data_IF_169902563376
#
_entry.id   IF_169902563376
#
_cell.length_a   1.000
_cell.length_b   1.000
_cell.length_c   1.000
_cell.angle_alpha   90.00
_cell.angle_beta   90.00
_cell.angle_gamma   90.00
#
_symmetry.space_group_name_H-M   'P 1'
#
loop_
_entity.id
_entity.type
_entity.pdbx_description
1 polymer ?
#
# COMPACT_ATOMS: atom_id res chain seq x y z
N UNK A 1 -20.32 3.21 -19.88
CA UNK A 1 -18.66 2.83 -19.92
C UNK A 1 -18.36 2.23 -20.88
N UNK A 2 -17.38 2.18 -21.77
CA UNK A 2 -16.46 1.14 -22.89
C UNK A 2 -16.53 -0.13 -22.01
N UNK A 3 -16.95 -0.91 -22.44
CA UNK A 3 -17.39 -2.58 -22.10
C UNK A 3 -15.90 -3.21 -22.26
N UNK A 4 -15.04 -3.20 -22.04
CA UNK A 4 -13.44 -3.64 -21.60
C UNK A 4 -13.61 -4.55 -20.68
N UNK A 5 -14.20 -4.44 -19.70
CA UNK A 5 -14.67 -5.30 -18.84
C UNK A 5 -15.29 -6.58 -19.04
N UNK A 6 -15.86 -6.70 -20.36
CA UNK A 6 -16.60 -7.53 -21.03
C UNK A 6 -18.22 -7.92 -20.17
N UNK A 7 -18.77 -6.81 -19.27
CA UNK A 7 -20.12 -7.22 -18.78
C UNK A 7 -21.00 -7.38 -19.46
N UNK A 8 -21.44 -7.15 -20.77
CA UNK A 8 -22.23 -7.24 -21.93
C UNK A 8 -22.13 -8.85 -22.39
N UNK A 9 -21.06 -9.32 -22.45
CA UNK A 9 -20.95 -10.84 -22.66
C UNK A 9 -21.08 -11.67 -21.63
N UNK A 10 -20.95 -11.51 -20.45
CA UNK A 10 -20.51 -12.29 -19.25
C UNK A 10 -21.86 -13.32 -18.94
N UNK A 11 -21.69 -14.37 -19.08
CA UNK A 11 -22.93 -15.29 -18.54
C UNK A 11 -23.38 -15.35 -17.17
N UNK A 12 -22.99 -14.29 -16.41
CA UNK A 12 -23.80 -14.10 -14.81
C UNK A 12 -24.64 -13.47 -15.26
N UNK A 13 -26.06 -13.06 -14.32
CA UNK A 13 -27.09 -12.34 -14.31
C UNK A 13 -26.41 -11.36 -13.38
N UNK A 14 -27.02 -9.84 -13.61
CA UNK A 14 -26.49 -8.63 -12.62
C UNK A 14 -25.95 -8.59 -11.18
N UNK A 15 -27.10 -9.31 -10.41
CA UNK A 15 -27.11 -9.64 -9.13
C UNK A 15 -25.79 -10.68 -8.75
N UNK A 16 -25.37 -11.48 -9.87
CA UNK A 16 -24.31 -12.16 -9.68
C UNK A 16 -22.68 -11.55 -9.84
N UNK A 17 -23.00 -10.79 -10.53
CA UNK A 17 -22.29 -9.91 -10.91
C UNK A 17 -21.45 -8.61 -10.00
N UNK A 18 -22.99 -8.42 -9.54
CA UNK A 18 -22.85 -7.54 -8.86
C UNK A 18 -22.17 -8.03 -7.44
N UNK A 19 -22.82 -9.20 -7.19
CA UNK A 19 -22.03 -9.78 -5.82
C UNK A 19 -20.86 -9.86 -6.11
N UNK A 20 -20.06 -10.57 -7.20
CA UNK A 20 -18.88 -11.34 -7.12
C UNK A 20 -17.80 -9.94 -6.94
N UNK A 21 -18.42 -8.43 -7.81
CA UNK A 21 -17.42 -7.29 -7.36
C UNK A 21 -18.03 -7.06 -6.31
N UNK A 22 -18.76 -6.81 -5.27
CA UNK A 22 -18.85 -6.64 -4.22
C UNK A 22 -18.03 -7.88 -3.07
N UNK A 23 -17.81 -9.21 -3.62
CA UNK A 23 -16.72 -9.60 -2.51
C UNK A 23 -15.44 -9.60 -3.51
N UNK A 24 -15.21 -9.08 -4.30
CA UNK A 24 -13.76 -8.60 -4.60
C UNK A 24 -13.54 -7.30 -3.87
N UNK A 25 -14.28 -6.54 -3.93
CA UNK A 25 -14.22 -5.34 -3.18
C UNK A 25 -13.64 -5.61 -1.40
N UNK A 26 -14.75 -6.49 -1.22
CA UNK A 26 -14.50 -6.48 0.44
C UNK A 26 -13.68 -7.43 0.47
N UNK A 27 -13.16 -8.29 0.16
CA UNK A 27 -11.26 -9.09 0.26
C UNK A 27 -10.42 -8.11 0.40
N UNK A 28 -10.48 -7.35 -0.86
CA UNK A 28 -9.31 -6.31 -1.11
C UNK A 28 -9.15 -5.63 -0.12
N UNK A 29 -10.51 -4.92 0.63
CA UNK A 29 -10.13 -3.48 1.47
C UNK A 29 -10.09 -4.69 3.15
N UNK A 30 -10.06 -6.00 3.10
CA UNK A 30 -9.72 -6.56 4.39
C UNK A 30 -8.33 -6.38 4.54
N UNK A 31 -7.56 -7.18 3.39
CA UNK A 31 -6.46 -7.55 3.25
C UNK A 31 -5.05 -6.53 2.97
N UNK A 32 -5.33 -5.29 2.45
CA UNK A 32 -4.71 -3.99 2.33
C UNK A 32 -4.42 -3.43 3.26
N UNK A 33 -3.03 -3.24 3.53
CA UNK A 33 -2.42 -2.27 4.43
C UNK A 33 -1.74 -1.03 4.06
N UNK A 34 -1.42 -1.27 2.56
CA UNK A 34 -0.53 0.17 2.04
C UNK A 34 -1.76 1.25 1.91
N UNK A 35 -2.68 0.95 1.52
CA UNK A 35 -3.82 1.78 1.56
C UNK A 35 -4.17 2.23 2.70
N UNK A 36 -3.66 1.99 4.19
CA UNK A 36 -4.21 2.71 5.07
C UNK A 36 -3.20 4.02 5.42
N UNK A 37 -2.62 3.93 4.58
CA UNK A 37 -0.86 4.61 5.27
C UNK A 37 -0.58 5.72 4.43
N UNK A 38 -1.35 5.54 3.33
CA UNK A 38 -1.24 6.34 2.41
C UNK A 38 -2.51 6.97 1.41
N UNK A 39 -2.39 8.27 1.11
CA UNK A 39 -3.51 9.10 0.26
C UNK A 39 -3.53 8.32 -0.78
N UNK A 40 -4.36 8.35 -1.46
CA UNK A 40 -5.11 8.00 -3.02
C UNK A 40 -4.65 9.51 -3.74
N UNK A 41 -4.56 9.07 -4.99
CA UNK A 41 -4.70 9.97 -6.45
C UNK A 41 -4.95 9.72 -7.46
N UNK A 42 -5.98 9.88 -7.11
CA UNK A 42 -7.09 9.19 -8.19
C UNK A 42 -8.83 8.97 -7.47
N UNK A 43 -9.54 8.14 -8.95
CA UNK A 43 -9.11 7.11 -9.80
C UNK A 43 -8.86 8.23 -10.77
N UNK A 44 -7.80 7.81 -11.88
CA UNK A 44 -7.28 8.69 -12.94
C UNK A 44 -8.66 7.75 -14.14
N UNK A 45 -8.35 7.11 -14.13
CA UNK A 45 -9.23 6.44 -15.79
C UNK A 45 -8.01 5.32 -15.86
N UNK A 46 -8.88 4.01 -16.06
CA UNK A 46 -8.28 2.64 -16.75
C UNK A 46 -7.75 3.32 -17.96
N UNK A 47 -7.53 3.98 -19.05
CA UNK A 47 -6.84 4.40 -20.03
C UNK A 47 -5.21 5.31 -19.51
N UNK A 48 -5.17 5.71 -18.32
CA UNK A 48 -3.89 6.36 -17.95
C UNK A 48 -2.84 5.26 -17.55
N UNK A 49 -2.08 5.04 -18.22
CA UNK A 49 -0.85 4.42 -18.28
C UNK A 49 0.43 5.21 -17.91
N UNK A 50 0.51 6.23 -17.28
CA UNK A 50 1.40 7.14 -16.89
C UNK A 50 0.96 8.34 -16.12
N UNK A 51 1.91 8.38 -15.35
CA UNK A 51 1.98 9.34 -14.02
C UNK A 51 2.97 10.46 -14.20
N UNK A 52 3.08 11.97 -14.16
CA UNK A 52 3.64 12.80 -13.76
C UNK A 52 4.80 12.47 -12.31
N UNK A 53 5.80 12.51 -12.00
CA UNK A 53 6.70 12.11 -10.82
C UNK A 53 7.77 13.40 -10.74
N UNK A 54 7.73 13.83 -9.74
CA UNK A 54 8.28 15.76 -9.78
C UNK A 54 9.41 14.97 -8.26
N UNK A 55 10.25 15.28 -8.59
CA UNK A 55 11.83 15.58 -7.87
C UNK A 55 12.08 17.13 -6.72
N UNK A 56 11.40 17.14 -5.55
CA UNK A 56 11.70 18.51 -5.52
C UNK A 56 13.26 18.92 -5.35
N UNK A 57 13.97 20.18 -5.39
CA UNK A 57 14.97 20.57 -5.25
C UNK A 57 15.01 22.06 -4.74
N UNK A 58 16.45 22.75 -4.08
CA UNK A 58 16.39 24.14 -3.61
C UNK A 58 15.81 23.94 -1.88
N UNK A 59 15.74 23.06 -1.30
CA UNK A 59 15.95 22.84 0.07
C UNK A 59 16.71 23.98 0.52
N UNK A 60 16.60 25.38 0.77
CA UNK A 60 17.18 26.43 1.11
C UNK A 60 16.13 26.93 2.21
N UNK A 61 16.36 27.08 3.73
CA UNK A 61 15.49 27.90 4.56
C UNK A 61 15.05 29.16 3.67
N UNK A 62 13.58 29.54 4.54
CA UNK A 62 13.26 30.68 3.65
C UNK A 62 14.25 31.96 4.60
N UNK A 63 13.99 33.13 3.58
CA UNK A 63 14.64 34.33 4.41
C UNK A 63 13.37 34.84 5.30
N UNK A 64 14.50 35.46 6.61
CA UNK A 64 13.36 36.51 7.50
C UNK A 64 13.84 37.69 6.93
N UNK A 65 13.05 38.88 6.83
CA UNK A 65 13.62 40.10 6.08
C UNK A 65 12.58 41.07 6.75
N UNK A 66 13.00 42.51 6.89
CA UNK A 66 11.60 44.04 7.03
C UNK A 66 10.35 43.53 5.22
N UNK A 67 11.56 44.18 4.66
CA UNK A 67 11.20 44.77 3.72
C UNK A 67 10.36 43.32 1.93
N UNK A 68 11.10 42.05 2.68
CA UNK A 68 10.61 41.01 1.45
C UNK A 68 11.52 41.06 0.37
N UNK A 69 12.45 41.70 0.38
CA UNK A 69 13.89 41.80 -0.68
C UNK A 69 15.12 41.16 -0.71
N UNK A 70 14.92 40.52 0.39
CA UNK A 70 16.02 38.96 0.13
C UNK A 70 15.80 37.71 -0.73
N UNK A 71 16.91 37.84 -1.67
CA UNK A 71 16.77 37.02 -2.53
C UNK A 71 16.64 35.56 -2.34
N UNK A 72 16.08 34.70 -2.24
CA UNK A 72 16.13 33.24 -1.38
C UNK A 72 15.86 32.08 -2.96
N UNK A 73 16.46 31.32 -2.58
CA UNK A 73 16.65 29.97 -3.54
C UNK A 73 15.38 29.70 -3.75
N UNK A 74 14.19 29.67 -5.14
CA UNK A 74 12.95 29.21 -5.27
C UNK A 74 12.94 27.55 -5.16
N UNK A 75 12.37 27.19 -4.58
CA UNK A 75 11.96 25.58 -4.73
C UNK A 75 10.92 25.02 -6.23
N UNK A 76 11.86 24.32 -6.63
CA UNK A 76 11.22 24.53 -8.20
C UNK A 76 11.12 22.60 -8.24
N UNK A 77 10.70 21.61 -9.41
CA UNK A 77 10.88 20.39 -9.65
C UNK A 77 12.01 20.73 -10.81
N UNK A 78 13.32 19.74 -10.51
CA UNK A 78 14.30 19.89 -11.39
C UNK A 78 14.05 19.44 -12.58
N UNK A 79 13.30 18.17 -12.69
CA UNK A 79 12.83 17.63 -13.98
C UNK A 79 11.69 16.60 -13.56
N UNK A 80 10.27 16.71 -14.56
CA UNK A 80 9.50 16.04 -14.55
C UNK A 80 10.03 14.71 -14.99
N UNK A 81 9.59 13.42 -14.35
CA UNK A 81 9.80 12.45 -14.82
C UNK A 81 8.48 11.87 -14.65
N UNK A 82 8.29 10.53 -15.97
CA UNK A 82 6.94 10.10 -15.77
C UNK A 82 7.58 8.47 -15.69
N UNK A 83 6.23 7.97 -14.82
CA UNK A 83 6.39 6.31 -14.22
C UNK A 83 5.25 6.09 -14.89
N UNK A 84 5.11 4.52 -15.31
CA UNK A 84 4.41 3.78 -16.29
C UNK A 84 3.53 3.07 -14.83
N UNK A 85 2.44 3.27 -14.80
CA UNK A 85 1.04 2.33 -13.91
C UNK A 85 1.54 1.18 -14.82
N UNK A 86 1.98 -0.19 -13.33
CA UNK A 86 1.38 -1.53 -13.64
C UNK A 86 -0.05 -1.99 -13.54
N UNK A 87 -0.25 -2.90 -14.09
CA UNK A 87 -1.86 -3.73 -14.38
C UNK A 87 -0.99 -4.73 -13.11
N UNK A 88 -1.88 -4.85 -12.01
CA UNK A 88 -1.75 -6.16 -11.17
C UNK A 88 -2.91 -6.95 -11.45
N UNK A 89 -3.01 -8.39 -11.37
CA UNK A 89 -3.85 -9.04 -11.69
C UNK A 89 -3.82 -10.33 -11.70
N UNK A 90 -5.25 -11.30 -11.35
CA UNK A 90 -5.22 -13.06 -11.41
C UNK A 90 -6.29 -12.90 -11.67
N UNK A 91 -5.92 -14.32 -12.97
CA UNK A 91 -7.29 -14.71 -13.68
C UNK A 91 -7.57 -15.84 -12.19
N UNK A 92 -8.96 -16.35 -12.50
CA UNK A 92 -10.07 -17.27 -11.92
C UNK A 92 -11.00 -17.96 -13.15
N UNK A 93 -11.46 -19.10 -12.78
CA UNK A 93 -12.35 -19.96 -13.42
C UNK A 93 -13.66 -20.09 -12.75
N UNK A 94 -14.89 -19.83 -13.38
CA UNK A 94 -16.20 -20.12 -13.15
C UNK A 94 -16.13 -21.35 -14.08
N UNK A 95 -16.57 -22.81 -13.18
CA UNK A 95 -17.29 -23.81 -14.41
C UNK A 95 -19.16 -23.49 -14.73
N UNK A 96 -19.23 -24.33 -15.83
CA UNK A 96 -20.36 -23.61 -16.36
C UNK A 96 -21.29 -24.59 -15.85
N UNK A 97 -21.02 -25.83 -15.37
CA UNK A 97 -21.91 -26.87 -14.37
C UNK A 97 -22.18 -25.78 -13.05
N UNK A 98 -21.23 -24.78 -12.72
CA UNK A 98 -21.86 -24.52 -11.25
C UNK A 98 -23.06 -23.02 -11.01
N UNK A 99 -22.37 -22.61 -12.24
CA UNK A 99 -24.01 -21.90 -12.91
C UNK A 99 -24.79 -22.03 -12.97
N UNK A 100 -24.75 -23.57 -13.88
CA UNK A 100 -26.17 -24.28 -14.14
C UNK A 100 -27.12 -24.36 -13.08
N UNK A 101 -25.88 -25.33 -12.11
CA UNK A 101 -26.50 -26.23 -11.19
C UNK A 101 -26.93 -24.59 -9.89
N UNK A 102 -26.64 -23.76 -9.57
CA UNK A 102 -27.03 -22.70 -8.70
C UNK A 102 -28.30 -22.17 -9.08
N UNK A 103 -28.21 -21.91 -11.08
CA UNK A 103 -30.08 -21.12 -11.76
C UNK A 103 -30.95 -22.79 -11.21
N UNK A 104 -30.58 -24.52 -12.02
CA UNK A 104 -31.53 -24.98 -11.38
C UNK A 104 -31.73 -25.41 -10.25
N UNK A 105 -31.12 -24.63 -8.71
CA UNK A 105 -31.47 -25.10 -7.48
C UNK A 105 -31.89 -23.49 -7.00
N UNK A 106 -31.68 -22.69 -7.69
CA UNK A 106 -31.94 -21.49 -7.17
C UNK A 106 -31.01 -21.13 -5.63
N UNK A 107 -29.82 -21.39 -5.68
CA UNK A 107 -29.12 -21.16 -5.19
C UNK A 107 -28.25 -20.41 -5.34
N UNK A 108 -27.59 -19.40 -4.15
CA UNK A 108 -26.07 -18.22 -4.49
C UNK A 108 -25.07 -19.51 -5.25
N UNK A 109 -24.36 -18.53 -6.34
CA UNK A 109 -24.17 -18.89 -7.33
C UNK A 109 -22.34 -18.69 -6.06
N UNK A 110 -21.42 -19.92 -6.09
CA UNK A 110 -20.22 -19.82 -5.73
C UNK A 110 -19.17 -18.48 -5.48
N UNK A 111 -18.80 -17.96 -5.24
CA UNK A 111 -17.87 -16.82 -5.91
C UNK A 111 -16.32 -16.92 -4.73
N UNK A 112 -15.91 -18.27 -4.51
CA UNK A 112 -15.23 -18.37 -4.03
C UNK A 112 -13.38 -18.08 -4.49
N UNK A 113 -13.71 -18.57 -5.74
CA UNK A 113 -12.59 -18.13 -6.73
C UNK A 113 -12.47 -16.99 -7.02
N UNK A 114 -13.50 -15.78 -7.04
CA UNK A 114 -12.95 -14.01 -7.27
C UNK A 114 -12.15 -13.58 -5.90
N UNK A 115 -13.39 -13.99 -4.85
CA UNK A 115 -12.59 -14.34 -3.10
C UNK A 115 -10.62 -14.61 -3.36
N UNK A 116 -10.67 -15.63 -3.94
CA UNK A 116 -9.33 -16.21 -3.97
C UNK A 116 -8.15 -15.39 -4.67
N UNK A 117 -8.81 -14.89 -5.91
CA UNK A 117 -8.35 -14.13 -6.48
C UNK A 117 -7.61 -12.17 -6.59
N UNK A 118 -8.79 -11.93 -5.42
CA UNK A 118 -8.94 -10.72 -4.89
C UNK A 118 -7.32 -10.50 -4.08
N UNK A 119 -8.19 -11.75 -3.30
CA UNK A 119 -6.95 -11.91 -2.18
C UNK A 119 -5.11 -11.70 -2.73
N UNK A 120 -5.41 -12.48 -3.65
CA UNK A 120 -3.63 -12.41 -4.24
C UNK A 120 -3.49 -11.46 -4.95
N UNK A 121 -4.51 -10.45 -5.33
CA UNK A 121 -4.05 -9.24 -5.84
C UNK A 121 -3.79 -8.23 -5.00
N UNK A 122 -4.88 -8.38 -3.99
CA UNK A 122 -4.49 -7.06 -2.77
C UNK A 122 -3.11 -7.84 -2.21
N UNK A 123 -2.56 -8.83 -2.24
CA UNK A 123 -0.87 -9.30 -1.56
C UNK A 123 -0.57 -9.11 -2.22
N UNK A 124 -0.03 -9.07 -3.51
CA UNK A 124 0.75 -8.76 -4.43
C UNK A 124 0.81 -6.47 -4.62
N UNK A 125 -0.46 -6.06 -4.36
CA UNK A 125 -0.28 -4.54 -4.25
C UNK A 125 0.00 -3.95 -3.02
N UNK A 126 -0.05 -4.84 -1.80
CA UNK A 126 0.76 -4.75 -0.53
C UNK A 126 2.40 -4.74 -1.15
N UNK A 127 2.77 -6.02 -1.64
CA UNK A 127 4.29 -6.32 -1.89
C UNK A 127 4.47 -5.31 -3.02
N UNK A 128 3.70 -4.63 -3.80
CA UNK A 128 4.30 -3.51 -4.39
C UNK A 128 4.90 -2.00 -4.07
N UNK A 129 3.73 -1.82 -3.08
CA UNK A 129 4.33 -0.95 -2.02
C UNK A 129 5.33 -0.88 -1.16
N UNK A 130 5.41 -2.19 -0.61
CA UNK A 130 6.74 -2.47 0.61
C UNK A 130 7.71 -2.31 -0.06
N UNK A 131 7.70 -3.29 -1.64
CA UNK A 131 9.02 -3.49 -1.92
C UNK A 131 9.57 -2.95 -2.95
N UNK A 132 8.18 -2.65 -3.97
CA UNK A 132 7.96 -2.45 -5.60
C UNK A 132 8.52 -3.40 -6.50
N UNK A 133 8.96 -3.13 -7.57
CA UNK A 133 9.24 -4.18 -8.27
C UNK A 133 10.88 -3.96 -9.49
N UNK A 134 11.83 -4.66 -8.92
CA UNK A 134 12.81 -4.15 -9.53
C UNK A 134 13.35 -4.38 -10.62
N UNK A 135 12.56 -5.42 -11.39
CA UNK A 135 12.54 -5.71 -12.77
C UNK A 135 11.76 -4.31 -13.92
N UNK A 136 10.73 -3.45 -13.28
CA UNK A 136 10.09 -2.77 -13.43
C UNK A 136 10.97 -1.03 -13.12
N UNK A 137 11.85 -1.06 -12.26
CA UNK A 137 12.22 0.41 -12.07
C UNK A 137 11.78 0.57 -10.56
N UNK A 138 10.43 -0.10 -10.03
CA UNK A 138 9.57 0.35 -8.74
C UNK A 138 10.33 0.35 -7.84
N UNK A 139 10.48 1.46 -6.92
CA UNK A 139 11.00 1.31 -5.30
C UNK A 139 9.34 0.86 -4.72
N UNK A 140 9.81 0.63 -3.01
CA UNK A 140 8.98 0.50 -2.67
C UNK A 140 9.11 1.38 -0.95
N UNK A 141 8.63 1.09 0.22
CA UNK A 141 8.82 1.81 1.37
C UNK A 141 9.85 1.04 2.31
N UNK A 142 10.03 -0.05 1.71
CA UNK A 142 11.26 -0.79 2.44
C UNK A 142 12.60 -0.50 1.74
N UNK A 143 12.39 -0.30 0.27
CA UNK A 143 13.66 -0.49 -0.60
C UNK A 143 14.09 0.94 -1.20
N UNK A 144 13.27 2.10 -0.67
CA UNK A 144 13.32 3.61 -1.42
C UNK A 144 14.92 3.70 -1.38
N UNK A 145 15.73 4.35 -2.39
CA UNK A 145 16.62 5.33 -1.64
C UNK A 145 16.69 6.12 -1.17
N UNK A 146 17.37 6.84 -0.75
CA UNK A 146 17.50 7.95 0.87
C UNK A 146 16.55 7.64 1.64
N UNK A 147 15.74 6.54 2.16
CA UNK A 147 14.82 6.52 2.96
C UNK A 147 16.10 6.69 3.97
N UNK A 148 15.28 6.76 5.46
CA UNK A 148 15.76 6.48 7.03
C UNK A 148 15.75 5.18 7.00
N UNK A 149 17.22 4.74 7.95
CA UNK A 149 17.25 3.48 8.80
C UNK A 149 17.55 3.50 9.71
N UNK A 150 16.50 2.75 10.95
CA UNK A 150 16.84 2.27 12.79
C UNK A 150 16.61 0.75 12.84
N UNK A 151 17.96 0.64 13.59
CA UNK A 151 18.59 -0.70 13.64
C UNK A 151 16.92 -1.49 14.70
N UNK A 152 16.63 -2.52 14.02
CA UNK A 152 15.38 -2.95 15.55
C UNK A 152 15.41 -3.58 16.67
N UNK A 153 16.46 -3.07 17.20
CA UNK A 153 16.78 -3.67 18.33
C UNK A 153 15.97 -4.38 19.00
N UNK A 154 16.26 -4.40 20.43
CA UNK A 154 15.78 -5.69 21.56
C UNK A 154 13.94 -5.59 21.68
N UNK A 155 13.23 -6.34 21.18
CA UNK A 155 11.94 -6.42 21.16
C UNK A 155 11.38 -7.53 21.71
N UNK A 156 12.02 -8.25 22.22
CA UNK A 156 11.98 -9.37 23.45
C UNK A 156 11.15 -8.56 24.59
N UNK A 157 12.49 -7.61 25.04
CA UNK A 157 12.22 -6.74 26.44
C UNK A 157 11.07 -5.72 26.72
N UNK A 158 10.10 -5.66 27.20
CA UNK A 158 9.07 -4.46 27.19
C UNK A 158 9.77 -3.76 27.07
N UNK A 159 9.18 -2.43 26.01
CA UNK A 159 9.39 -1.22 25.96
C UNK A 159 10.69 -1.14 24.36
N UNK A 160 11.27 -2.39 24.21
CA UNK A 160 12.43 -1.95 22.84
C UNK A 160 11.21 -1.89 21.52
N UNK A 161 10.18 -1.72 21.60
CA UNK A 161 9.08 -1.69 20.18
C UNK A 161 9.03 -0.20 20.26
N UNK A 162 8.47 0.39 21.47
CA UNK A 162 8.77 1.47 21.69
C UNK A 162 9.65 2.39 21.61
N UNK A 163 10.89 2.18 22.13
CA UNK A 163 12.34 2.84 21.65
C UNK A 163 12.80 2.78 20.18
N UNK A 164 12.15 1.81 19.61
CA UNK A 164 12.71 1.91 18.08
C UNK A 164 11.52 2.99 17.42
N UNK A 165 10.52 2.70 17.70
CA UNK A 165 9.72 3.65 16.97
C UNK A 165 9.96 5.04 17.68
N UNK A 166 10.06 5.30 18.53
CA UNK A 166 10.03 6.57 19.02
C UNK A 166 11.59 7.12 18.18
N UNK A 167 12.98 6.01 18.09
CA UNK A 167 14.10 6.60 17.49
C UNK A 167 13.72 7.04 15.79
N UNK A 168 13.25 6.13 15.37
CA UNK A 168 12.19 6.43 14.12
C UNK A 168 11.78 7.74 13.89
N UNK A 169 10.79 7.99 14.57
CA UNK A 169 10.18 9.33 14.58
C UNK A 169 11.35 10.79 14.63
N UNK A 170 12.35 10.37 15.64
CA UNK A 170 13.02 11.42 15.90
C UNK A 170 14.00 11.71 14.70
N UNK A 171 14.60 10.61 14.06
CA UNK A 171 15.07 10.93 12.48
C UNK A 171 14.22 11.64 11.47
N UNK A 172 12.74 11.00 11.36
CA UNK A 172 11.93 11.72 10.84
C UNK A 172 11.79 13.16 10.85
N UNK A 173 11.49 13.58 12.24
CA UNK A 173 11.15 14.99 12.74
C UNK A 173 13.06 15.92 12.46
N UNK A 174 14.34 15.32 12.44
CA UNK A 174 15.31 15.97 11.91
C UNK A 174 15.74 16.00 10.61
N UNK A 175 14.65 15.62 9.74
CA UNK A 175 14.28 15.76 8.28
C UNK A 175 13.36 16.65 7.83
N UNK A 176 12.94 16.93 9.36
CA UNK A 176 11.85 17.87 9.08
C UNK A 176 10.12 17.53 8.81
N UNK A 177 10.49 16.09 8.77
CA UNK A 177 8.46 15.48 8.55
C UNK A 177 8.17 15.12 10.23
N UNK A 178 7.52 16.07 10.26
CA UNK A 178 6.83 16.21 11.87
C UNK A 178 5.96 15.30 12.34
N UNK A 179 5.06 14.22 11.21
CA UNK A 179 3.87 13.22 10.90
C UNK A 179 2.81 14.33 10.44
N UNK A 180 1.11 14.09 10.22
CA UNK A 180 0.95 12.45 11.28
C UNK A 180 2.16 11.02 10.93
N UNK A 181 1.70 10.45 11.44
CA UNK A 181 2.84 9.13 11.51
C UNK A 181 2.20 8.06 11.44
N UNK A 182 2.60 7.00 10.29
CA UNK A 182 1.79 5.62 10.38
C UNK A 182 3.23 4.91 11.06
N UNK A 183 2.47 3.10 11.63
CA UNK A 183 3.55 2.39 11.56
C UNK A 183 2.90 1.20 10.62
N UNK A 184 4.00 0.61 9.97
CA UNK A 184 3.57 -0.89 9.67
C UNK A 184 4.75 -1.77 10.33
N UNK A 185 3.97 -3.35 10.75
CA UNK A 185 4.88 -3.92 11.36
C UNK A 185 4.69 -5.20 11.01
N UNK A 186 5.69 -6.01 10.99
CA UNK A 186 5.95 -7.79 10.74
C UNK A 186 4.68 -8.14 11.80
N UNK A 187 4.12 -9.06 11.39
CA UNK A 187 3.29 -10.27 12.32
C UNK A 187 3.96 -10.09 13.51
N UNK A 188 5.21 -10.94 13.62
CA UNK A 188 5.67 -11.03 14.80
C UNK A 188 5.66 -9.62 15.87
N UNK A 189 6.50 -8.66 15.26
CA UNK A 189 6.66 -7.37 15.81
C UNK A 189 5.50 -6.67 16.03
N UNK A 190 4.62 -7.04 15.87
CA UNK A 190 3.30 -6.65 15.73
C UNK A 190 2.29 -6.55 17.04
N UNK A 191 2.44 -8.62 17.40
CA UNK A 191 2.35 -9.07 18.25
C UNK A 191 2.79 -9.05 20.04
N UNK A 192 4.05 -8.21 19.78
CA UNK A 192 4.95 -8.29 21.05
C UNK A 192 4.61 -6.89 21.63
N UNK A 193 3.88 -6.27 20.80
CA UNK A 193 3.18 -4.50 21.23
C UNK A 193 2.36 -4.67 21.97
N UNK A 194 1.71 -5.68 22.22
CA UNK A 194 0.48 -6.35 22.73
C UNK A 194 0.74 -6.82 24.50
N UNK A 195 1.74 -6.69 24.43
CA UNK A 195 1.95 -6.95 26.35
C UNK A 195 1.90 -5.45 27.09
N UNK A 196 1.90 -5.84 27.99
CA UNK A 196 1.62 -4.54 29.18
C UNK A 196 2.89 -3.62 29.68
N UNK A 197 3.19 -2.74 29.41
CA UNK A 197 4.43 -2.29 29.44
C UNK A 197 4.93 -1.79 30.91
N UNK A 198 5.43 -1.90 31.40
CA UNK A 198 6.04 -2.86 33.20
C UNK A 198 5.09 -1.43 33.68
N UNK A 199 4.34 -2.16 35.08
CA UNK A 199 3.31 -1.72 35.99
C UNK A 199 2.77 -0.44 35.90
N UNK A 200 2.85 -0.25 34.48
CA UNK A 200 1.49 0.93 34.00
C UNK A 200 0.21 0.39 33.81
N UNK A 201 -0.03 -0.98 33.49
CA UNK A 201 -1.56 -1.65 33.63
C UNK A 201 -1.84 -1.57 31.39
N UNK A 202 -0.90 -0.61 30.79
CA UNK A 202 -1.17 -0.47 29.52
C UNK A 202 -0.76 -0.99 28.48
N UNK A 203 -1.03 -1.36 27.61
CA UNK A 203 -0.71 -2.08 26.35
C UNK A 203 0.88 -1.17 25.49
N UNK A 204 1.87 -1.67 25.31
CA UNK A 204 2.50 -0.85 24.52
C UNK A 204 2.25 -0.14 23.31
N UNK A 205 1.60 -1.24 22.46
CA UNK A 205 0.62 -0.44 21.67
C UNK A 205 0.18 0.80 21.35
N UNK A 206 -0.70 1.01 22.78
CA UNK A 206 -1.59 2.14 23.12
C UNK A 206 -0.78 3.38 23.39
N UNK A 207 0.52 3.23 23.66
CA UNK A 207 1.51 4.10 23.79
C UNK A 207 2.15 4.73 22.68
N UNK A 208 2.65 3.83 21.38
CA UNK A 208 2.65 3.59 20.13
C UNK A 208 1.39 4.60 19.82
N UNK A 209 0.61 4.28 19.66
CA UNK A 209 -0.64 4.91 19.32
C UNK A 209 -0.84 6.27 19.40
N UNK A 210 -0.20 7.05 20.50
CA UNK A 210 -0.26 8.40 20.83
C UNK A 210 0.70 8.81 19.99
N UNK A 211 1.88 8.39 19.27
CA UNK A 211 2.93 9.05 18.44
C UNK A 211 2.67 8.68 17.11
N UNK A 212 1.86 7.57 16.79
CA UNK A 212 1.54 7.12 15.48
C UNK A 212 0.12 7.19 15.40
N UNK A 213 -0.07 8.98 15.20
CA UNK A 213 -1.74 9.03 15.08
C UNK A 213 -2.42 8.48 14.11
N UNK A 214 -1.82 8.45 12.86
CA UNK A 214 -2.53 7.85 11.38
C UNK A 214 -2.09 6.29 11.47
N UNK A 215 -1.93 6.06 12.84
CA UNK A 215 -2.25 4.65 13.34
C UNK A 215 -0.86 2.97 13.17
N UNK A 216 -1.37 2.36 14.00
CA UNK A 216 -0.14 0.94 14.24
C UNK A 216 -1.05 -0.22 13.39
N UNK A 217 -0.44 -0.25 12.22
CA UNK A 217 -1.06 -1.84 11.35
C UNK A 217 0.22 -3.33 11.26
N UNK A 218 -0.44 -4.24 11.01
CA UNK A 218 0.00 -5.46 10.71
C UNK A 218 0.29 -5.70 9.47
N UNK A 219 1.55 -5.82 8.85
CA UNK A 219 1.60 -6.48 7.44
C UNK A 219 2.10 -7.83 7.03
N UNK A 220 1.98 -8.77 7.05
CA UNK A 220 2.26 -10.26 6.37
C UNK A 220 2.84 -10.30 5.34
N UNK A 221 2.84 -8.74 4.48
CA UNK A 221 4.06 -8.85 3.49
C UNK A 221 5.47 -8.52 3.81
N UNK A 222 5.20 -7.45 5.05
CA UNK A 222 6.50 -7.43 5.47
C UNK A 222 7.78 -8.82 5.92
N UNK A 223 8.94 -8.80 5.38
CA UNK A 223 9.74 -9.45 5.44
C UNK A 223 10.35 -9.88 6.86
N UNK A 224 10.65 -10.96 6.88
CA UNK A 224 11.24 -11.02 8.51
C UNK A 224 10.81 -10.15 9.65
N UNK A 225 11.66 -9.74 10.67
CA UNK A 225 10.98 -9.47 11.95
C UNK A 225 11.83 -7.57 11.40
N UNK A 226 10.75 -7.18 10.38
CA UNK A 226 10.87 -5.94 10.25
C UNK A 226 9.74 -4.88 10.26
N UNK A 227 10.13 -3.28 10.06
CA UNK A 227 8.80 -2.69 9.77
C UNK A 227 9.29 -1.11 9.06
N UNK A 228 8.34 -0.68 9.49
CA UNK A 228 7.88 1.03 8.48
C UNK A 228 7.63 1.98 9.85
N UNK A 229 8.51 3.18 9.32
CA UNK A 229 7.60 4.63 10.18
C UNK A 229 7.27 5.20 8.93
N UNK A 230 6.35 6.10 8.69
CA UNK A 230 6.48 6.81 7.46
C UNK A 230 5.48 8.26 8.09
N UNK A 231 5.90 9.20 7.81
CA UNK A 231 5.02 10.76 7.88
C UNK A 231 4.48 10.38 6.77
N UNK A 232 2.63 10.50 6.94
CA UNK A 232 2.12 10.30 6.16
C UNK A 232 1.68 11.98 5.37
N UNK A 233 1.22 11.68 4.34
CA UNK A 233 0.59 12.82 3.56
C UNK A 233 0.90 13.11 2.08
N UNK A 234 0.43 13.61 1.25
CA UNK A 234 0.24 13.86 -0.22
C UNK A 234 1.31 14.07 -0.60
N UNK A 235 2.22 15.16 0.09
CA UNK A 235 3.70 15.78 -0.27
C UNK A 235 4.20 14.88 -0.16
N UNK A 236 4.71 14.17 0.68
CA UNK A 236 5.38 12.87 1.12
C UNK A 236 5.62 12.14 0.24
N UNK A 237 4.44 11.24 0.19
CA UNK A 237 4.07 9.74 -0.98
C UNK A 237 2.51 10.44 -1.06
N UNK A 238 2.21 9.10 -2.28
CA UNK A 238 0.78 8.66 -2.67
C UNK A 238 0.80 7.74 -3.51
N UNK A 239 -0.59 6.95 -3.21
CA UNK A 239 -0.82 5.92 -4.19
C UNK A 239 -1.36 6.60 -5.68
N UNK A 240 -0.79 6.34 -6.47
CA UNK A 240 -1.71 6.25 -7.64
C UNK A 240 -2.25 5.50 -8.44
N UNK A 241 -3.60 5.39 -8.40
CA UNK A 241 -4.71 5.14 -9.04
C UNK A 241 -5.52 4.92 -10.19
N UNK A 242 -4.74 4.32 -11.22
CA UNK A 242 -5.71 4.71 -12.81
C UNK A 242 -6.85 4.02 -12.43
N UNK A 243 -7.12 2.85 -12.12
CA UNK A 243 -8.09 1.66 -11.96
C UNK A 243 -8.16 0.97 -10.88
N UNK A 244 -9.28 1.22 -10.02
CA UNK A 244 -9.25 0.16 -8.69
C UNK A 244 -9.79 -1.10 -8.64
N UNK A 245 -9.17 -1.72 -7.65
CA UNK A 245 -9.78 -3.75 -8.18
C UNK A 245 -11.27 -4.23 -8.37
N UNK A 246 -11.05 -4.51 -9.77
CA UNK A 246 -12.77 -4.77 -10.50
C UNK A 246 -12.69 -6.71 -10.72
N UNK A 247 -13.51 -7.15 -11.09
CA UNK A 247 -13.60 -7.98 -12.22
C UNK A 247 -13.37 -7.65 -13.48
N UNK A 248 -13.34 -8.71 -14.70
CA UNK A 248 -13.35 -8.38 -15.79
C UNK A 248 -13.84 -9.81 -15.96
N UNK A 249 -14.54 -10.28 -18.14
CA UNK A 249 -14.81 -11.53 -18.02
C UNK A 249 -13.96 -11.71 -19.74
N UNK A 250 -13.43 -12.42 -19.40
CA UNK A 250 -11.99 -13.11 -20.34
C UNK A 250 -13.22 -13.67 -21.70
N UNK A 251 -14.58 -14.09 -21.64
CA UNK A 251 -14.69 -14.79 -22.86
C UNK A 251 -15.13 -16.23 -22.47
N UNK A 252 -15.67 -16.77 -22.87
CA UNK A 252 -16.05 -18.16 -22.45
C UNK A 252 -14.48 -19.05 -23.39
N UNK A 253 -13.94 -19.99 -22.46
CA UNK A 253 -13.54 -21.13 -22.74
C UNK A 253 -13.17 -22.62 -22.65
N UNK A 254 -13.54 -23.71 -23.48
CA UNK A 254 -13.58 -24.76 -23.51
C UNK A 254 -15.13 -25.17 -22.55
N UNK A 255 -15.87 -24.21 -22.81
CA UNK A 255 -17.50 -24.37 -22.18
C UNK A 255 -17.07 -23.68 -20.68
N UNK A 256 -16.13 -23.16 -20.17
CA UNK A 256 -16.15 -22.74 -18.88
C UNK A 256 -15.80 -21.27 -18.72
N UNK A 257 -15.88 -20.03 -17.76
CA UNK A 257 -15.89 -19.09 -17.85
C UNK A 257 -14.76 -18.32 -17.03
N UNK A 258 -13.75 -18.07 -18.01
CA UNK A 258 -12.67 -17.31 -17.08
C UNK A 258 -12.95 -16.37 -16.57
N UNK A 259 -12.64 -15.50 -15.93
CA UNK A 259 -12.30 -14.04 -15.43
C UNK A 259 -11.33 -13.77 -14.48
N UNK A 260 -10.91 -12.21 -14.61
CA UNK A 260 -9.74 -12.23 -14.11
C UNK A 260 -10.50 -11.18 -12.85
N UNK A 261 -9.26 -10.30 -12.18
CA UNK A 261 -9.34 -9.52 -11.20
C UNK A 261 -8.12 -8.96 -11.50
N UNK A 262 -8.56 -7.34 -11.16
CA UNK A 262 -7.29 -6.50 -11.75
C UNK A 262 -7.85 -4.86 -11.83
N UNK A 263 -6.44 -4.71 -10.79
CA UNK A 263 -6.10 -3.60 -10.84
C UNK A 263 -4.86 -2.56 -11.52
N UNK A 264 -5.25 -1.55 -11.44
CA UNK A 264 -3.91 -0.32 -11.71
C UNK A 264 -3.26 0.57 -11.35
N UNK A 265 -2.40 1.01 -10.18
CA UNK A 265 -1.68 1.67 -9.94
C UNK A 265 -0.10 1.35 -9.08
N UNK A 266 0.40 3.09 -8.85
CA UNK A 266 1.96 3.40 -8.68
C UNK A 266 2.01 3.82 -7.28
N UNK A 267 2.89 3.64 -6.54
CA UNK A 267 3.64 4.26 -5.37
C UNK A 267 4.05 5.48 -5.92
N UNK A 268 4.19 6.75 -5.32
CA UNK A 268 5.10 7.85 -5.77
C UNK A 268 5.57 8.45 -4.32
N UNK A 269 6.64 8.12 -4.27
CA UNK A 269 7.32 8.28 -3.21
C UNK A 269 8.52 9.93 -3.60
N UNK A 270 7.83 11.27 -3.04
CA UNK A 270 8.31 12.33 -3.44
C UNK A 270 9.17 12.71 -2.24
N UNK A 271 9.45 12.35 -0.77
CA UNK A 271 10.13 12.68 0.14
C UNK A 271 10.89 10.80 0.71
N UNK A 272 12.13 10.27 0.29
CA UNK A 272 12.36 8.67 0.40
C UNK A 272 12.61 9.21 1.83
N UNK A 273 13.31 10.58 2.47
CA UNK A 273 13.38 11.01 3.69
C UNK A 273 12.90 10.92 4.55
N UNK A 274 10.91 11.23 4.06
CA UNK A 274 10.04 11.08 4.76
C UNK A 274 9.39 9.31 4.97
N UNK A 275 10.66 8.39 4.79
CA UNK A 275 10.26 6.91 5.15
C UNK A 275 11.40 6.53 6.13
N UNK A 276 10.83 5.91 7.49
CA UNK A 276 12.20 5.12 8.15
C UNK A 276 12.16 3.89 8.48
N UNK A 277 13.03 2.76 7.79
CA UNK A 277 12.70 1.59 8.32
C UNK A 277 13.25 0.82 9.19
N UNK A 278 12.96 -0.38 10.05
CA UNK A 278 13.12 -0.57 11.12
C UNK A 278 13.46 -2.29 10.53
N UNK A 279 14.98 -2.24 10.56
CA UNK A 279 15.62 -3.71 10.01
C UNK A 279 16.48 -4.36 11.22
N UNK A 280 16.43 -5.52 11.13
CA UNK A 280 17.17 -6.56 11.97
C UNK A 280 18.86 -6.56 11.66
N UNK A 281 19.51 -6.96 12.12
CA UNK A 281 21.16 -6.94 12.40
C UNK A 281 21.65 -7.55 10.55
N UNK A 282 20.95 -8.28 10.12
CA UNK A 282 20.84 -9.38 9.18
C UNK A 282 19.80 -8.41 7.67
N UNK A 283 19.22 -7.61 7.64
CA UNK A 283 18.85 -6.95 6.40
C UNK A 283 19.63 -6.61 5.43
N UNK A 284 21.20 -6.12 5.59
CA UNK A 284 21.98 -5.51 4.55
C UNK A 284 22.42 -6.07 3.75
N UNK A 285 22.08 -7.78 3.48
CA UNK A 285 22.90 -8.71 2.24
C UNK A 285 22.07 -8.67 1.10
N UNK A 286 21.00 -8.42 0.97
CA UNK A 286 20.32 -8.89 -0.02
C UNK A 286 20.22 -7.78 -1.21
N UNK A 287 20.89 -6.86 -1.90
CA UNK A 287 21.17 -6.17 -3.01
C UNK A 287 21.03 -6.96 -4.37
#
# INVERSE_FOLDING_TARGET
>A
MPDFLGHAENPLREEEWARLNETVIQVARRSLVGRRILDIYGPLGAGVQTVPYDEFQGVSPGAVDIVGEQETAMVFTDARKFKTIPIIYKDFLLHWRDIEAARTHNMPLDVSAAAGAAALCAQQEDELIFYGDARLGYEGLMTANGRLTVPLGDWTSPGGGFQAIVEATRKLNEQGHFGPYAVVLSPRLYSQLHRIYEKTGVLEIETIRQLASDGVYQSNRLRGDSGVVVSTGRENMDLAVSMDMVAAYLGASRMNHPFRVLEALLLRIKHPDAICTLEGAGAADHR
#
